data_IF_247113095250
#
_entry.id   IF_247113095250
#
_cell.length_a   1.000
_cell.length_b   1.000
_cell.length_c   1.000
_cell.angle_alpha   90.00
_cell.angle_beta   90.00
_cell.angle_gamma   90.00
#
_symmetry.space_group_name_H-M   'P 1'
#
loop_
_entity.id
_entity.type
_entity.pdbx_description
1 polymer ?
#
# COMPACT_ATOMS: atom_id res chain seq x y z
N UNK A 1 5.78 -11.51 -49.71
CA UNK A 1 5.39 -12.09 -50.47
C UNK A 1 3.81 -12.80 -49.32
N UNK A 2 2.96 -12.51 -49.65
CA UNK A 2 1.61 -13.42 -49.62
C UNK A 2 1.03 -12.61 -47.85
N UNK A 3 0.09 -11.58 -47.89
CA UNK A 3 -0.85 -11.07 -46.82
C UNK A 3 -2.18 -12.64 -47.08
N UNK A 4 -2.78 -12.20 -45.72
CA UNK A 4 -4.41 -13.22 -46.07
C UNK A 4 -4.17 -14.04 -44.35
N UNK A 5 -5.36 -13.13 -43.80
CA UNK A 5 -6.65 -12.87 -44.35
C UNK A 5 -7.32 -12.44 -42.37
N UNK A 6 -7.80 -11.22 -42.82
CA UNK A 6 -8.53 -10.78 -41.96
C UNK A 6 -9.87 -11.00 -42.06
N UNK A 7 -10.43 -11.48 -41.51
CA UNK A 7 -12.58 -11.77 -41.39
C UNK A 7 -13.35 -12.28 -40.47
N UNK A 8 -14.02 -11.91 -39.81
CA UNK A 8 -14.83 -11.96 -38.22
C UNK A 8 -15.33 -13.04 -38.63
N UNK A 9 -15.81 -13.84 -37.90
CA UNK A 9 -16.59 -15.47 -38.05
C UNK A 9 -17.97 -15.16 -37.52
N UNK A 10 -18.59 -13.94 -37.42
CA UNK A 10 -19.86 -13.69 -36.94
C UNK A 10 -20.91 -13.05 -38.32
N UNK A 11 -20.47 -13.30 -39.75
CA UNK A 11 -21.56 -12.82 -40.47
C UNK A 11 -21.71 -14.41 -41.33
N UNK A 12 -21.42 -15.94 -41.44
CA UNK A 12 -21.92 -16.80 -41.74
C UNK A 12 -23.16 -17.42 -41.03
N UNK A 13 -23.11 -17.07 -39.75
CA UNK A 13 -24.14 -17.40 -39.01
C UNK A 13 -25.60 -17.05 -39.40
N UNK A 14 -25.64 -15.65 -39.76
CA UNK A 14 -27.12 -14.83 -39.70
C UNK A 14 -27.39 -14.68 -41.36
N UNK A 15 -26.47 -15.43 -42.58
CA UNK A 15 -26.96 -16.16 -43.43
C UNK A 15 -27.66 -17.51 -43.50
N UNK A 16 -27.02 -18.73 -42.66
CA UNK A 16 -27.40 -19.47 -42.85
C UNK A 16 -29.18 -20.19 -41.98
N UNK A 17 -29.02 -18.76 -40.76
CA UNK A 17 -30.46 -18.71 -40.15
C UNK A 17 -31.97 -17.97 -41.13
N UNK A 18 -30.86 -17.33 -42.09
CA UNK A 18 -32.19 -16.42 -42.94
C UNK A 18 -33.00 -17.64 -44.24
N UNK A 19 -32.00 -18.31 -44.68
CA UNK A 19 -32.22 -19.40 -45.73
C UNK A 19 -32.93 -20.44 -44.77
N UNK A 20 -33.15 -20.64 -43.43
CA UNK A 20 -33.53 -21.92 -43.01
C UNK A 20 -34.90 -21.36 -42.87
N UNK A 21 -35.49 -20.04 -42.83
CA UNK A 21 -37.07 -19.50 -42.34
C UNK A 21 -37.24 -19.34 -43.54
N UNK A 22 -36.91 -18.98 -44.86
CA UNK A 22 -37.59 -19.35 -46.04
C UNK A 22 -38.08 -20.01 -46.85
N UNK A 23 -38.11 -21.47 -45.86
CA UNK A 23 -38.61 -22.62 -46.83
C UNK A 23 -39.17 -23.75 -46.12
N UNK A 24 -39.64 -23.06 -44.90
CA UNK A 24 -40.32 -24.07 -43.99
C UNK A 24 -42.28 -23.31 -44.28
N UNK A 25 -43.15 -23.95 -44.85
CA UNK A 25 -44.57 -23.67 -44.56
C UNK A 25 -45.15 -24.01 -43.30
N UNK A 26 -45.27 -22.59 -43.14
CA UNK A 26 -45.35 -22.68 -41.26
C UNK A 26 -47.58 -22.80 -41.02
N UNK A 27 -47.62 -24.02 -40.30
CA UNK A 27 -48.80 -24.66 -39.35
C UNK A 27 -49.05 -24.01 -38.66
N UNK A 28 -50.41 -23.00 -38.53
CA UNK A 28 -50.87 -22.13 -37.70
C UNK A 28 -51.11 -22.67 -35.97
N UNK A 29 -51.31 -24.04 -36.46
CA UNK A 29 -51.50 -24.97 -35.31
C UNK A 29 -50.14 -24.87 -34.32
N UNK A 30 -49.07 -24.81 -35.05
CA UNK A 30 -47.93 -25.06 -34.30
C UNK A 30 -47.48 -23.65 -33.53
N UNK A 31 -47.98 -22.47 -34.34
CA UNK A 31 -47.61 -21.06 -34.01
C UNK A 31 -47.90 -21.03 -32.67
N UNK A 32 -49.38 -21.25 -32.46
CA UNK A 32 -50.21 -20.81 -31.52
C UNK A 32 -49.71 -21.84 -29.93
N UNK A 33 -49.48 -22.92 -30.14
CA UNK A 33 -48.00 -23.81 -29.09
C UNK A 33 -46.97 -23.05 -28.92
N UNK A 34 -46.33 -22.85 -29.69
CA UNK A 34 -45.36 -21.93 -29.42
C UNK A 34 -45.20 -20.75 -28.59
N UNK A 35 -46.34 -19.88 -29.26
CA UNK A 35 -46.75 -18.46 -28.91
C UNK A 35 -47.21 -18.72 -27.18
N UNK A 36 -47.83 -19.58 -26.56
CA UNK A 36 -48.23 -20.05 -25.57
C UNK A 36 -47.28 -20.68 -24.13
N UNK A 37 -45.97 -21.40 -25.21
CA UNK A 37 -44.99 -22.14 -24.13
C UNK A 37 -43.95 -20.64 -23.93
N UNK A 38 -44.10 -19.75 -24.82
CA UNK A 38 -42.99 -18.33 -24.52
C UNK A 38 -43.56 -17.76 -23.88
N UNK A 39 -44.86 -17.40 -24.31
CA UNK A 39 -45.67 -16.51 -22.87
C UNK A 39 -45.50 -16.97 -21.49
N UNK A 40 -45.72 -18.24 -21.10
CA UNK A 40 -45.29 -18.87 -20.01
C UNK A 40 -43.92 -18.65 -19.15
N UNK A 41 -42.92 -18.81 -20.99
CA UNK A 41 -41.52 -18.95 -20.02
C UNK A 41 -41.49 -17.33 -19.07
N UNK A 42 -41.89 -16.41 -19.72
CA UNK A 42 -42.05 -14.98 -19.98
C UNK A 42 -42.45 -14.13 -17.85
N UNK A 43 -43.77 -15.09 -17.89
CA UNK A 43 -44.25 -15.16 -16.57
C UNK A 43 -43.27 -16.19 -15.52
N UNK A 44 -42.37 -16.77 -15.44
CA UNK A 44 -42.45 -17.69 -14.47
C UNK A 44 -40.55 -17.21 -14.53
N UNK A 45 -40.49 -16.09 -15.02
CA UNK A 45 -38.84 -15.42 -14.98
C UNK A 45 -39.21 -14.09 -14.17
N UNK A 46 -40.16 -13.92 -13.52
CA UNK A 46 -40.20 -13.00 -12.33
C UNK A 46 -40.57 -13.05 -11.12
N UNK A 47 -40.07 -14.83 -10.65
CA UNK A 47 -39.73 -14.84 -9.17
C UNK A 47 -38.42 -14.99 -8.68
N UNK A 48 -37.38 -14.51 -7.99
CA UNK A 48 -36.27 -14.71 -7.24
C UNK A 48 -35.45 -14.36 -7.69
N UNK A 49 -34.83 -12.94 -8.21
CA UNK A 49 -34.04 -12.63 -8.27
C UNK A 49 -33.68 -11.56 -6.82
N UNK A 50 -33.36 -12.48 -6.21
CA UNK A 50 -32.58 -12.23 -4.60
C UNK A 50 -31.84 -12.61 -4.74
N UNK A 51 -30.35 -12.93 -5.48
CA UNK A 51 -28.93 -12.75 -5.65
C UNK A 51 -29.06 -10.94 -5.34
N UNK A 52 -28.40 -10.72 -3.79
CA UNK A 52 -27.05 -9.81 -3.76
C UNK A 52 -26.23 -10.23 -4.56
N UNK A 53 -26.07 -9.64 -6.03
CA UNK A 53 -24.98 -9.17 -6.52
C UNK A 53 -24.29 -8.18 -5.74
N UNK A 54 -23.03 -8.76 -5.14
CA UNK A 54 -22.04 -8.33 -4.65
C UNK A 54 -21.67 -7.06 -5.47
N UNK A 55 -22.29 -6.09 -6.54
CA UNK A 55 -21.31 -5.42 -7.55
C UNK A 55 -20.40 -4.89 -6.51
N UNK A 56 -19.29 -5.20 -6.42
CA UNK A 56 -17.75 -4.71 -5.77
C UNK A 56 -17.63 -2.98 -6.92
N UNK A 57 -18.45 -2.42 -6.38
CA UNK A 57 -18.20 -1.30 -7.51
C UNK A 57 -16.44 -0.88 -7.45
N UNK A 58 -15.79 -1.23 -8.42
CA UNK A 58 -14.21 -1.15 -8.46
C UNK A 58 -13.69 0.46 -7.63
N UNK A 59 -13.49 1.03 -6.94
CA UNK A 59 -13.11 2.17 -6.96
C UNK A 59 -12.19 2.76 -7.90
N UNK A 60 -12.58 3.99 -8.51
CA UNK A 60 -11.58 4.48 -9.42
C UNK A 60 -10.49 4.80 -9.03
N UNK A 61 -9.12 4.53 -9.82
CA UNK A 61 -7.92 4.45 -9.33
C UNK A 61 -7.36 6.26 -8.37
N UNK A 62 -8.26 7.33 -8.62
CA UNK A 62 -7.96 8.21 -8.22
C UNK A 62 -8.54 8.57 -6.90
N UNK A 63 -9.52 7.77 -6.15
CA UNK A 63 -9.89 7.69 -5.13
C UNK A 63 -10.16 7.01 -4.12
N UNK A 64 -8.56 6.06 -5.21
CA UNK A 64 -7.83 4.39 -3.98
C UNK A 64 -6.26 5.51 -3.73
N UNK A 65 -6.18 6.03 -4.26
CA UNK A 65 -4.67 7.01 -4.01
C UNK A 65 -5.05 8.50 -3.17
N UNK A 66 -6.03 8.95 -3.41
CA UNK A 66 -6.64 10.23 -2.36
C UNK A 66 -7.29 9.16 -1.13
N UNK A 67 -7.99 8.11 -0.65
CA UNK A 67 -7.94 7.52 0.31
C UNK A 67 -6.96 7.26 1.06
N UNK A 68 -5.93 6.53 0.06
CA UNK A 68 -4.61 6.18 1.30
C UNK A 68 -4.13 6.84 1.41
N UNK A 69 -3.51 7.78 1.00
CA UNK A 69 -2.90 9.17 1.67
C UNK A 69 -3.70 9.96 2.95
N UNK A 70 -5.60 10.08 2.58
CA UNK A 70 -5.97 10.71 3.46
C UNK A 70 -6.18 9.97 4.73
N UNK A 71 -6.38 8.62 4.63
CA UNK A 71 -6.40 7.68 6.15
C UNK A 71 -5.03 7.57 6.48
N UNK A 72 -3.67 7.56 5.70
CA UNK A 72 -2.71 6.93 7.21
C UNK A 72 -2.47 7.63 7.58
N UNK A 73 -2.36 6.87 9.26
CA UNK A 73 -2.03 7.38 10.65
C UNK A 73 -0.32 6.97 10.74
N UNK A 74 -0.02 7.88 11.80
CA UNK A 74 1.44 7.75 12.42
C UNK A 74 0.84 6.50 13.61
N UNK A 75 1.31 5.27 13.55
CA UNK A 75 0.76 4.13 14.47
C UNK A 75 1.88 4.00 15.48
N UNK A 76 1.56 3.42 16.38
CA UNK A 76 2.43 3.64 17.53
C UNK A 76 2.00 2.72 19.19
N UNK A 77 1.37 1.67 18.35
CA UNK A 77 1.37 0.23 18.74
C UNK A 77 1.32 -0.74 18.02
N UNK A 78 1.67 -1.81 18.57
CA UNK A 78 1.81 -2.88 17.35
C UNK A 78 1.09 -4.39 17.40
N UNK A 79 1.38 -4.85 16.90
CA UNK A 79 1.56 -6.24 17.32
C UNK A 79 2.62 -6.87 17.62
N UNK A 80 3.03 -7.87 18.25
CA UNK A 80 4.11 -8.48 17.89
C UNK A 80 5.28 -9.32 16.82
N UNK A 81 4.29 -9.75 15.85
CA UNK A 81 5.08 -10.13 14.97
C UNK A 81 5.63 -9.41 13.82
N UNK A 82 6.62 -9.22 13.58
CA UNK A 82 7.38 -8.61 12.34
C UNK A 82 6.90 -8.55 10.81
N UNK A 83 6.91 -7.72 10.52
CA UNK A 83 6.62 -7.37 9.15
C UNK A 83 6.86 -8.45 8.16
N UNK A 84 6.37 -9.14 7.43
CA UNK A 84 6.67 -9.97 6.64
C UNK A 84 7.90 -9.39 5.57
N UNK A 85 8.88 -10.25 5.31
CA UNK A 85 9.78 -9.46 4.47
C UNK A 85 9.58 -9.56 3.61
N UNK A 86 8.98 -9.97 2.24
CA UNK A 86 8.00 -9.93 1.03
C UNK A 86 7.40 -8.93 1.08
N UNK A 87 6.57 -8.78 1.89
CA UNK A 87 5.88 -7.32 2.26
C UNK A 87 6.85 -5.79 2.12
N UNK A 88 7.94 -6.43 3.02
CA UNK A 88 8.93 -4.94 3.42
C UNK A 88 9.95 -5.11 2.16
N UNK A 89 9.80 -5.67 1.51
CA UNK A 89 10.58 -5.78 0.14
C UNK A 89 9.88 -5.39 -0.50
N UNK A 90 8.45 -5.09 -1.17
CA UNK A 90 7.95 -4.16 -1.76
C UNK A 90 7.68 -2.92 -1.14
N UNK A 91 7.46 -2.57 0.13
CA UNK A 91 7.37 -1.38 0.64
C UNK A 91 8.54 -0.70 0.30
N UNK A 92 9.92 -1.29 0.35
CA UNK A 92 11.07 -0.59 0.29
C UNK A 92 11.23 -0.26 -1.76
N UNK A 93 10.28 -1.55 -2.49
CA UNK A 93 10.83 -1.04 -3.88
C UNK A 93 9.47 0.07 -4.15
N UNK A 94 8.80 0.54 -3.80
CA UNK A 94 7.62 1.42 -3.82
C UNK A 94 8.59 2.93 -3.14
N UNK A 95 9.23 2.91 -2.30
CA UNK A 95 10.01 3.99 -1.74
C UNK A 95 11.24 4.22 -2.66
N UNK A 96 11.83 3.33 -3.25
CA UNK A 96 12.96 3.59 -4.35
C UNK A 96 12.34 4.33 -6.15
N UNK A 97 11.18 4.02 -5.70
CA UNK A 97 9.96 4.74 -7.33
C UNK A 97 10.26 6.96 -6.63
N UNK A 98 9.89 6.71 -5.55
CA UNK A 98 10.07 7.89 -5.23
C UNK A 98 11.45 9.34 -6.32
N UNK A 99 10.69 10.42 -6.90
CA UNK A 99 11.71 10.97 -7.26
C UNK A 99 12.40 11.43 -6.44
N UNK A 100 13.77 11.39 -7.21
CA UNK A 100 15.12 12.27 -6.62
C UNK A 100 16.20 13.69 -7.55
N UNK A 101 16.60 13.81 -7.27
CA UNK A 101 17.76 14.98 -7.35
C UNK A 101 18.31 14.18 -8.93
N UNK A 102 18.42 14.67 -10.11
CA UNK A 102 19.33 13.99 -10.79
C UNK A 102 19.17 12.66 -10.89
N UNK A 103 18.50 11.47 -10.62
CA UNK A 103 18.50 9.89 -10.48
C UNK A 103 19.92 9.89 -9.64
N UNK A 104 20.01 10.46 -8.85
CA UNK A 104 21.35 9.96 -8.24
C UNK A 104 21.30 8.98 -7.52
N UNK A 105 20.23 8.96 -6.89
CA UNK A 105 19.58 7.68 -5.91
C UNK A 105 20.04 7.80 -4.12
N UNK A 106 20.65 8.91 -3.40
CA UNK A 106 21.42 9.30 -2.55
C UNK A 106 20.81 8.73 -1.31
N UNK A 107 19.78 7.60 -1.21
CA UNK A 107 19.67 7.27 0.19
C UNK A 107 19.93 6.00 0.43
N UNK A 108 20.16 5.52 1.36
CA UNK A 108 20.77 4.31 2.07
C UNK A 108 18.85 4.08 3.04
N UNK A 109 18.75 2.48 2.99
CA UNK A 109 17.64 1.72 3.64
C UNK A 109 18.16 0.81 4.28
N UNK A 110 17.99 0.61 5.50
CA UNK A 110 18.61 -0.73 6.41
C UNK A 110 17.17 -1.08 7.17
N UNK A 111 16.71 -2.33 6.79
CA UNK A 111 15.82 -2.85 7.67
C UNK A 111 16.28 -3.91 8.82
N UNK A 112 15.77 -3.60 9.65
CA UNK A 112 16.13 -4.11 11.12
C UNK A 112 14.41 -4.83 11.96
N UNK A 113 14.66 -6.71 11.74
CA UNK A 113 13.52 -7.36 12.04
C UNK A 113 14.21 -7.85 13.27
N UNK A 114 15.26 -7.99 14.00
CA UNK A 114 16.01 -8.87 14.68
C UNK A 114 15.28 -8.32 16.04
N UNK A 115 15.45 -8.90 16.97
CA UNK A 115 14.92 -8.81 18.42
C UNK A 115 15.80 -8.11 19.27
N UNK A 116 16.96 -8.55 19.20
CA UNK A 116 18.51 -9.02 19.69
C UNK A 116 18.53 -6.92 19.42
N UNK A 117 19.02 -6.78 18.35
CA UNK A 117 18.90 -5.23 17.77
C UNK A 117 18.03 -4.33 18.57
N UNK A 118 17.01 -4.66 18.85
CA UNK A 118 15.43 -3.71 18.66
C UNK A 118 15.31 -3.46 20.55
N UNK A 119 16.03 -4.53 21.44
CA UNK A 119 16.30 -4.55 22.75
C UNK A 119 16.90 -4.13 23.01
N UNK A 120 18.42 -4.28 22.70
CA UNK A 120 19.39 -3.59 22.91
C UNK A 120 19.35 -1.64 22.75
N UNK A 121 19.28 -1.79 21.29
CA UNK A 121 19.19 -0.22 21.14
C UNK A 121 17.93 0.19 22.64
N UNK A 122 16.72 -0.57 22.97
CA UNK A 122 15.81 -0.19 23.85
C UNK A 122 16.77 0.25 25.07
N UNK A 123 17.35 -0.75 25.49
CA UNK A 123 18.17 -0.85 26.82
C UNK A 123 19.14 -0.03 26.83
N UNK A 124 19.45 0.34 26.12
CA UNK A 124 20.59 2.16 25.64
C UNK A 124 19.54 2.99 25.90
N UNK A 125 18.52 3.50 25.19
CA UNK A 125 17.50 4.58 25.11
C UNK A 125 16.79 4.85 27.02
N UNK A 126 16.97 3.34 27.13
CA UNK A 126 16.22 3.59 28.51
C UNK A 126 17.27 3.84 29.95
N UNK A 127 18.85 3.63 29.43
CA UNK A 127 20.07 3.81 30.81
C UNK A 127 19.90 5.44 30.46
N UNK A 128 19.82 6.24 29.52
CA UNK A 128 19.49 7.58 28.96
C UNK A 128 18.27 8.19 29.49
N UNK A 129 17.00 7.62 29.22
CA UNK A 129 15.98 7.78 29.61
C UNK A 129 14.98 6.85 30.07
N UNK A 130 15.24 6.87 31.67
CA UNK A 130 14.16 6.06 32.16
C UNK A 130 12.94 5.92 32.70
N UNK A 131 12.31 7.46 32.12
CA UNK A 131 11.16 7.90 31.98
C UNK A 131 10.33 7.26 30.93
N UNK A 132 11.09 6.56 29.69
CA UNK A 132 10.49 5.63 29.12
C UNK A 132 9.80 5.24 28.93
N UNK A 133 10.05 4.13 30.05
CA UNK A 133 8.79 3.03 31.27
C UNK A 133 7.74 3.67 31.26
N UNK A 134 7.37 4.89 31.61
CA UNK A 134 5.99 5.49 32.19
C UNK A 134 5.25 5.84 30.85
N UNK A 135 5.80 5.55 29.68
CA UNK A 135 4.92 5.63 28.60
C UNK A 135 3.44 3.96 28.98
N UNK A 136 2.19 4.41 28.39
CA UNK A 136 1.54 3.36 27.82
C UNK A 136 1.94 2.55 27.31
N UNK A 137 1.77 1.15 27.54
CA UNK A 137 2.06 0.08 27.08
C UNK A 137 3.47 0.05 26.39
N UNK A 138 4.69 0.51 27.14
CA UNK A 138 5.63 0.59 26.15
C UNK A 138 6.12 -0.99 26.52
N UNK A 139 7.01 -1.05 24.98
CA UNK A 139 7.53 -2.47 25.00
C UNK A 139 8.98 -2.37 24.84
N UNK A 140 9.27 -1.38 23.69
CA UNK A 140 10.15 -1.35 22.81
C UNK A 140 10.76 0.49 22.77
N UNK A 141 12.00 0.83 22.31
CA UNK A 141 11.79 2.51 22.04
C UNK A 141 11.30 2.95 20.88
N UNK A 142 11.41 1.85 19.93
CA UNK A 142 10.42 2.15 18.51
C UNK A 142 9.21 2.02 19.01
N UNK A 143 8.67 2.53 19.88
CA UNK A 143 7.11 2.40 19.42
C UNK A 143 6.24 1.60 19.36
N UNK A 144 7.09 0.04 20.11
CA UNK A 144 6.44 -0.92 19.60
C UNK A 144 6.49 -1.68 18.68
N UNK A 145 7.04 -1.37 17.60
CA UNK A 145 7.51 -1.64 16.05
C UNK A 145 7.90 -2.92 16.38
N UNK A 146 8.12 -4.01 15.81
CA UNK A 146 8.55 -5.22 15.31
C UNK A 146 9.80 -5.49 14.41
N UNK A 147 9.19 -4.26 13.91
CA UNK A 147 10.21 -4.01 12.49
C UNK A 147 10.96 -2.52 11.93
N UNK A 148 11.80 -2.51 12.10
CA UNK A 148 12.43 -0.65 11.80
C UNK A 148 12.98 -0.78 10.10
N UNK A 149 13.28 0.26 9.45
CA UNK A 149 13.64 0.62 8.67
C UNK A 149 14.25 2.41 9.14
N UNK A 150 15.49 1.87 8.86
CA UNK A 150 16.69 3.48 9.28
C UNK A 150 17.07 3.72 7.61
N UNK A 151 16.95 5.33 7.91
CA UNK A 151 17.29 5.71 6.87
C UNK A 151 18.25 7.15 6.58
N UNK A 152 18.87 6.83 5.60
CA UNK A 152 20.04 7.72 5.77
C UNK A 152 20.56 8.41 4.43
N UNK A 153 21.41 9.61 4.32
CA UNK A 153 21.73 9.99 3.17
C UNK A 153 23.46 10.90 2.86
N UNK A 154 24.34 10.75 1.87
CA UNK A 154 25.55 11.59 1.91
C UNK A 154 25.47 12.88 3.56
N UNK A 155 26.49 13.12 3.89
CA UNK A 155 26.50 14.18 4.60
C UNK A 155 26.47 15.56 3.94
N UNK A 156 27.34 15.52 2.85
CA UNK A 156 27.83 16.65 1.36
C UNK A 156 26.57 16.46 0.47
N UNK A 157 25.02 16.47 0.85
CA UNK A 157 23.87 16.00 -0.07
C UNK A 157 23.26 17.19 0.00
N UNK A 158 22.89 18.22 -1.55
CA UNK A 158 22.09 19.48 -1.70
C UNK A 158 20.53 18.75 -1.10
N UNK A 159 20.16 17.33 -2.24
CA UNK A 159 18.58 17.32 -2.43
C UNK A 159 18.97 15.82 -1.18
N UNK A 160 20.09 15.21 -0.89
CA UNK A 160 19.45 13.83 0.55
C UNK A 160 18.34 13.45 1.40
N UNK A 161 18.62 15.05 2.52
CA UNK A 161 17.32 14.87 2.59
C UNK A 161 15.88 14.65 2.76
N UNK A 162 15.97 15.82 1.46
CA UNK A 162 14.95 15.96 0.44
C UNK A 162 13.90 14.61 -0.52
N UNK A 163 15.20 13.71 -0.78
CA UNK A 163 14.99 12.72 -1.58
C UNK A 163 14.68 11.74 -0.62
N UNK A 164 15.33 11.42 0.70
CA UNK A 164 14.78 10.90 1.47
C UNK A 164 13.53 11.17 2.23
N UNK A 165 12.95 12.03 2.60
CA UNK A 165 11.82 12.50 2.78
C UNK A 165 10.63 11.98 1.85
N UNK A 166 10.75 12.07 0.08
CA UNK A 166 10.31 11.66 -0.93
C UNK A 166 9.81 9.65 -0.54
N UNK A 167 11.46 9.12 -0.79
CA UNK A 167 10.87 7.85 -0.61
C UNK A 167 10.60 7.56 0.64
N UNK A 168 10.55 8.08 2.52
CA UNK A 168 9.89 7.57 3.32
C UNK A 168 8.52 7.91 2.76
N UNK A 169 8.02 8.49 2.67
CA UNK A 169 6.72 8.74 2.42
C UNK A 169 5.78 7.77 1.58
N UNK A 170 6.74 7.57 0.63
CA UNK A 170 5.93 6.44 -0.95
C UNK A 170 6.19 4.96 0.04
N UNK A 171 7.52 4.58 0.89
CA UNK A 171 7.18 3.73 1.64
C UNK A 171 6.26 3.39 2.76
N UNK A 172 5.47 5.05 3.27
CA UNK A 172 4.80 4.53 4.40
C UNK A 172 3.08 4.34 3.63
N UNK A 173 2.93 5.03 2.63
CA UNK A 173 1.71 4.63 2.24
C UNK A 173 1.92 3.55 1.11
N UNK A 174 3.12 2.93 0.86
CA UNK A 174 2.78 1.49 0.29
C UNK A 174 2.17 0.56 1.36
N UNK A 175 3.29 0.99 2.69
CA UNK A 175 2.69 -0.21 3.83
C UNK A 175 1.23 -0.09 4.30
N UNK A 176 0.87 0.92 4.28
CA UNK A 176 -0.44 1.57 4.63
C UNK A 176 -1.78 0.74 3.72
N UNK A 177 -1.25 0.73 2.48
CA UNK A 177 -2.09 0.03 1.30
C UNK A 177 -1.87 -1.56 1.80
N UNK A 178 -1.58 -1.50 2.45
CA UNK A 178 -1.22 -3.61 2.49
C UNK A 178 -1.62 -3.74 4.40
N UNK A 179 -2.43 -2.81 4.94
CA UNK A 179 -2.57 -2.99 6.59
C UNK A 179 -1.25 -2.75 7.18
N UNK A 180 -0.65 -2.16 6.85
CA UNK A 180 1.33 -2.02 7.38
C UNK A 180 1.12 -0.98 8.22
N UNK A 181 1.37 -0.41 9.18
CA UNK A 181 1.65 0.69 10.07
C UNK A 181 2.74 1.58 9.93
N UNK A 182 2.44 2.57 10.32
CA UNK A 182 4.04 2.98 9.99
C UNK A 182 4.35 4.42 10.64
N UNK A 183 5.23 4.82 11.49
CA UNK A 183 5.83 6.04 11.91
C UNK A 183 6.78 6.48 12.08
N UNK A 184 7.56 7.51 11.71
CA UNK A 184 8.49 8.20 11.66
C UNK A 184 9.28 8.81 12.89
N UNK A 185 10.14 8.34 13.39
CA UNK A 185 11.03 8.23 14.45
C UNK A 185 12.42 9.22 14.42
N UNK A 186 12.27 10.95 14.28
CA UNK A 186 13.49 11.57 14.49
C UNK A 186 14.30 10.84 15.65
N UNK A 187 13.53 10.68 16.91
CA UNK A 187 13.96 10.42 18.07
C UNK A 187 15.21 9.60 18.30
N UNK A 188 14.80 8.47 17.67
CA UNK A 188 15.94 7.42 17.14
C UNK A 188 17.53 7.86 17.43
N UNK A 189 17.84 8.66 16.49
CA UNK A 189 19.13 9.37 15.61
C UNK A 189 19.66 9.77 17.29
N UNK A 190 19.73 10.66 17.78
CA UNK A 190 20.44 10.80 18.66
C UNK A 190 20.97 9.54 19.78
N UNK A 191 20.02 8.55 20.03
CA UNK A 191 20.19 7.11 20.71
C UNK A 191 21.22 6.61 19.86
N UNK A 192 20.73 6.33 18.65
CA UNK A 192 22.13 5.63 17.60
C UNK A 192 23.00 6.48 17.64
N UNK A 193 23.31 7.55 17.70
CA UNK A 193 24.76 7.98 17.47
C UNK A 193 25.87 8.32 18.86
N UNK A 194 24.76 7.65 19.62
CA UNK A 194 25.88 7.33 21.46
C UNK A 194 27.04 6.55 21.31
N UNK A 195 28.05 6.32 22.00
CA UNK A 195 28.84 5.84 22.29
C UNK A 195 28.36 4.25 22.66
N UNK A 196 27.18 4.59 23.15
CA UNK A 196 27.02 2.96 23.77
C UNK A 196 26.28 2.01 22.69
N UNK A 197 25.54 2.70 21.74
CA UNK A 197 24.94 2.54 20.75
C UNK A 197 25.43 2.16 19.26
N UNK A 198 27.16 2.49 19.20
CA UNK A 198 27.94 2.27 18.34
C UNK A 198 28.01 0.84 17.24
N UNK A 199 27.76 -0.31 18.22
CA UNK A 199 27.51 -1.51 17.73
C UNK A 199 26.81 -1.46 17.13
N UNK A 200 25.32 -1.34 17.28
CA UNK A 200 24.14 -1.64 17.00
C UNK A 200 24.51 -0.14 15.64
N UNK A 201 24.76 0.98 15.75
CA UNK A 201 24.97 1.64 14.68
C UNK A 201 25.75 0.97 13.28
N UNK A 202 27.06 0.09 13.94
CA UNK A 202 28.05 -0.63 13.00
C UNK A 202 27.13 -1.36 12.28
N UNK A 203 26.25 -1.97 12.83
CA UNK A 203 25.04 -3.20 11.97
C UNK A 203 24.73 -2.68 11.05
N UNK A 204 24.03 -1.29 10.93
CA UNK A 204 23.51 -0.93 9.97
C UNK A 204 23.95 -0.94 8.47
N UNK A 205 25.92 -1.23 8.68
CA UNK A 205 26.66 -1.02 7.37
C UNK A 205 26.31 0.30 6.41
N UNK A 206 26.27 1.45 7.16
CA UNK A 206 25.84 2.65 6.55
C UNK A 206 27.17 2.85 5.72
N UNK A 207 27.38 3.17 4.46
CA UNK A 207 28.13 4.13 3.61
C UNK A 207 29.28 4.94 5.04
N UNK A 208 30.41 5.44 5.02
CA UNK A 208 31.35 6.76 5.50
C UNK A 208 30.86 7.91 5.87
N UNK A 209 30.56 8.51 4.43
CA UNK A 209 30.08 9.45 4.08
C UNK A 209 28.31 9.98 4.26
N UNK A 210 27.83 8.71 5.10
CA UNK A 210 26.21 8.57 5.37
C UNK A 210 26.04 9.25 7.07
N UNK A 211 25.03 10.34 6.94
CA UNK A 211 24.30 10.36 8.52
C UNK A 211 22.73 9.89 8.37
N UNK A 212 22.46 9.43 9.32
CA UNK A 212 21.56 8.79 10.04
C UNK A 212 20.44 9.97 9.75
N UNK A 213 19.76 9.92 9.20
CA UNK A 213 18.28 11.06 8.81
C UNK A 213 17.32 10.78 9.86
N UNK A 214 16.92 9.64 10.08
CA UNK A 214 15.34 8.94 10.96
C UNK A 214 15.49 7.76 10.57
N UNK A 215 14.84 7.25 11.79
CA UNK A 215 14.15 5.53 11.49
C UNK A 215 12.62 5.87 11.25
N UNK A 216 11.53 4.43 10.62
CA UNK A 216 10.67 4.45 10.28
C UNK A 216 9.75 3.14 11.17
N UNK A 217 9.06 3.24 12.20
CA UNK A 217 8.68 2.03 12.88
C UNK A 217 7.75 1.40 11.85
N UNK A 218 7.73 -0.41 11.27
CA UNK A 218 6.44 -0.21 10.85
C UNK A 218 6.00 -2.03 11.93
N UNK A 219 4.66 -2.28 11.18
CA UNK A 219 3.79 -3.06 12.03
C UNK A 219 2.44 -3.26 11.99
N UNK A 220 2.24 -4.77 12.38
CA UNK A 220 0.64 -4.16 12.36
C UNK A 220 0.14 -3.95 13.10
N UNK A 221 -1.07 -2.58 12.73
CA UNK A 221 -1.47 -1.83 14.33
C UNK A 221 -2.25 -2.41 14.85
N UNK A 222 -2.31 -2.44 16.15
CA UNK A 222 -2.98 -2.62 17.53
C UNK A 222 -3.53 -1.50 17.86
N UNK A 223 -5.07 -2.14 18.67
CA UNK A 223 -5.87 -1.43 18.69
C UNK A 223 -6.45 -0.31 17.45
N UNK A 224 -7.21 0.31 18.24
CA UNK A 224 -7.89 1.64 17.25
C UNK A 224 -7.42 2.16 16.46
N UNK A 225 -7.69 3.00 14.77
CA UNK A 225 -6.36 3.45 14.38
C UNK A 225 -6.79 4.64 14.77
N UNK A 226 -5.46 5.77 14.71
CA UNK A 226 -6.18 7.16 15.52
C UNK A 226 -7.01 7.75 14.80
N UNK A 227 -7.73 9.06 14.98
CA UNK A 227 -8.00 10.07 14.67
C UNK A 227 -7.34 10.47 13.67
N UNK A 228 -7.38 11.63 12.58
CA UNK A 228 -6.86 12.51 11.66
C UNK A 228 -7.36 13.90 12.43
N UNK A 229 -5.37 14.30 12.75
CA UNK A 229 -5.06 15.44 13.21
C UNK A 229 -5.81 16.80 12.20
N UNK A 230 -6.24 17.67 12.86
CA UNK A 230 -6.92 18.93 12.14
C UNK A 230 -5.40 19.49 11.30
N UNK A 231 -5.71 19.74 10.36
CA UNK A 231 -4.91 20.28 9.54
C UNK A 231 -5.22 22.28 9.01
N UNK A 232 -4.39 22.77 9.26
CA UNK A 232 -4.15 24.01 8.73
C UNK A 232 -4.47 24.70 7.09
N UNK A 233 -5.22 24.55 6.66
CA UNK A 233 -5.29 24.85 5.33
C UNK A 233 -5.08 26.11 5.24
N UNK A 234 -5.08 26.99 5.50
CA UNK A 234 -4.35 28.71 5.54
C UNK A 234 -3.49 28.73 5.08
N UNK A 235 -2.32 27.60 5.36
CA UNK A 235 -0.86 27.69 4.90
C UNK A 235 -0.43 27.19 3.26
N UNK A 236 -1.93 27.02 2.55
CA UNK A 236 -1.30 26.36 1.44
C UNK A 236 -2.35 27.75 0.71
N UNK A 237 -1.82 28.64 -0.74
CA UNK A 237 -2.92 29.47 -1.24
C UNK A 237 -2.22 29.18 -2.23
N UNK A 238 -3.03 29.76 -3.21
CA UNK A 238 -2.68 30.31 -4.96
C UNK A 238 -2.06 31.94 -4.94
N UNK A 239 -0.96 32.07 -5.38
CA UNK A 239 -0.29 33.73 -5.66
C UNK A 239 -0.69 33.63 -6.53
N UNK A 240 -1.37 34.75 -6.75
CA UNK A 240 -2.18 35.84 -8.03
C UNK A 240 -0.67 37.25 -8.77
#
# INVERSE_FOLDING_TARGET
>A
MIATDKYPIGLNRLIVLMVLITNYRFNFKVMKKILFCTLAALVVGCVNVNESTNVTVEKSKDKVVIENIMTRRSIRDYKPEAVNREQMAHVIECGIYAPNAMNKQTWAVRVVDAPDFINGVTEIALKQNPKLKEQPNFKNFFRNAPTVAFIACPVESYSGEFDCGLLSENMMLSAWSMGIGSCCLGSVVPVMLSEEAKPYYERLQLPEDYKLLMAIAFGYPEGDIPTAPERDASKAYYVE
#
